data_IF_694550860438
#
_entry.id   IF_694550860438
#
_cell.length_a   1.000
_cell.length_b   1.000
_cell.length_c   1.000
_cell.angle_alpha   90.00
_cell.angle_beta   90.00
_cell.angle_gamma   90.00
#
_symmetry.space_group_name_H-M   'P 1'
#
loop_
_entity.id
_entity.type
_entity.pdbx_description
1 polymer ?
#
# COMPACT_ATOMS: atom_id res chain seq x y z
N UNK A 1 17.11 9.85 -9.79
CA UNK A 1 16.48 11.60 -8.96
C UNK A 1 17.80 12.38 -9.05
N UNK A 2 17.74 13.40 -8.49
CA UNK A 2 19.25 14.12 -8.14
C UNK A 2 19.28 13.90 -6.33
N UNK A 3 20.55 13.72 -5.72
CA UNK A 3 19.73 13.56 -4.25
C UNK A 3 19.56 15.04 -3.44
N UNK A 4 19.95 15.87 -4.59
CA UNK A 4 19.57 17.40 -3.67
C UNK A 4 18.17 17.64 -4.25
N UNK A 5 17.10 16.95 -5.11
CA UNK A 5 16.16 17.16 -5.37
C UNK A 5 15.39 17.35 -4.22
N UNK A 6 14.01 17.93 -4.29
CA UNK A 6 12.89 18.25 -3.73
C UNK A 6 12.28 17.11 -3.44
N UNK A 7 11.71 16.12 -3.23
CA UNK A 7 10.73 15.63 -3.16
C UNK A 7 9.85 15.38 -2.17
N UNK A 8 8.77 15.14 -2.26
CA UNK A 8 7.05 15.29 -1.59
C UNK A 8 6.88 13.71 -1.54
N UNK A 9 6.17 13.39 -0.59
CA UNK A 9 6.02 12.06 0.24
C UNK A 9 4.68 12.43 0.75
N UNK A 10 3.85 12.25 -0.28
CA UNK A 10 1.83 12.28 0.68
C UNK A 10 1.91 10.99 1.57
N UNK A 11 1.39 11.45 2.67
CA UNK A 11 1.08 10.04 3.68
C UNK A 11 2.46 9.41 3.83
N UNK A 12 3.14 10.07 4.67
CA UNK A 12 4.76 10.10 4.92
C UNK A 12 4.62 8.80 5.92
N UNK A 13 3.64 9.52 7.01
CA UNK A 13 2.62 9.04 8.36
C UNK A 13 2.80 7.01 8.27
N UNK A 14 1.84 6.96 7.10
CA UNK A 14 1.32 5.48 6.88
C UNK A 14 2.43 4.33 6.75
N UNK A 15 2.11 3.29 6.68
CA UNK A 15 2.73 1.96 6.74
C UNK A 15 3.77 2.30 5.16
N UNK A 16 3.15 2.79 4.08
CA UNK A 16 4.16 2.42 2.47
C UNK A 16 4.72 3.71 3.03
N UNK A 17 4.24 4.85 3.43
CA UNK A 17 4.80 6.17 3.10
C UNK A 17 5.93 6.53 3.69
N UNK A 18 5.97 5.43 5.27
CA UNK A 18 7.03 5.70 6.29
C UNK A 18 8.17 4.94 5.32
N UNK A 19 7.74 3.93 5.51
CA UNK A 19 8.77 3.14 4.21
C UNK A 19 9.30 3.86 3.03
N UNK A 20 8.90 4.68 2.59
CA UNK A 20 9.56 5.18 1.55
C UNK A 20 10.63 6.47 1.94
N UNK A 21 9.97 7.24 3.18
CA UNK A 21 10.62 8.09 3.88
C UNK A 21 12.08 7.26 4.08
N UNK A 22 11.70 6.27 5.04
CA UNK A 22 12.88 5.93 5.35
C UNK A 22 14.17 5.08 4.71
N UNK A 23 13.43 4.63 3.30
CA UNK A 23 14.35 4.43 1.91
C UNK A 23 14.89 5.48 1.01
N UNK A 24 14.25 6.62 0.98
CA UNK A 24 14.74 8.06 0.55
C UNK A 24 15.93 8.64 1.85
N UNK A 25 15.64 9.04 2.61
CA UNK A 25 16.64 9.29 3.77
C UNK A 25 17.85 8.28 3.74
N UNK A 26 18.02 6.93 3.53
CA UNK A 26 18.90 5.74 3.33
C UNK A 26 19.41 5.85 2.21
N UNK A 27 18.85 6.65 1.15
CA UNK A 27 19.52 6.57 -0.23
C UNK A 27 20.52 7.88 -0.11
N UNK A 28 20.17 9.04 0.92
CA UNK A 28 21.07 10.28 0.88
C UNK A 28 20.20 11.31 0.22
N UNK A 29 19.13 11.33 0.11
CA UNK A 29 18.16 12.26 -0.24
C UNK A 29 17.97 13.25 1.06
N UNK A 30 17.95 14.52 0.99
CA UNK A 30 17.79 15.29 1.84
C UNK A 30 16.92 16.44 2.20
N UNK A 31 16.41 16.75 0.60
CA UNK A 31 15.14 17.91 0.74
C UNK A 31 13.93 17.25 0.59
N UNK A 32 13.20 16.13 1.42
CA UNK A 32 12.65 15.51 1.60
C UNK A 32 11.55 16.43 2.23
N UNK A 33 10.20 16.70 1.70
CA UNK A 33 9.01 17.55 1.89
C UNK A 33 7.87 16.31 2.24
N UNK A 34 7.19 16.74 3.59
CA UNK A 34 6.42 15.84 3.98
C UNK A 34 5.51 16.48 4.82
N UNK A 35 4.42 16.55 4.82
CA UNK A 35 3.04 17.14 6.23
C UNK A 35 2.22 16.29 6.63
N UNK A 36 2.15 16.32 7.37
CA UNK A 36 1.00 15.99 8.75
C UNK A 36 -0.43 16.22 8.17
N UNK A 37 -1.47 15.14 8.34
CA UNK A 37 -2.77 15.82 8.13
C UNK A 37 -3.11 16.72 8.20
N UNK A 38 -2.90 17.39 9.71
CA UNK A 38 -3.26 18.43 10.20
C UNK A 38 -2.61 20.04 9.81
N UNK A 39 -1.50 19.28 9.13
CA UNK A 39 -1.24 20.83 8.48
C UNK A 39 -1.12 20.66 6.78
N UNK A 40 -1.72 19.79 6.55
CA UNK A 40 -2.53 19.42 4.82
C UNK A 40 -2.93 18.41 4.61
N UNK A 41 -4.42 19.32 5.22
CA UNK A 41 -5.65 18.30 4.18
C UNK A 41 -5.89 17.91 2.53
N UNK A 42 -5.38 16.83 2.44
CA UNK A 42 -5.35 16.77 0.69
C UNK A 42 -6.29 16.20 0.24
N UNK A 43 -7.96 16.31 0.70
CA UNK A 43 -9.29 16.01 0.18
C UNK A 43 -9.54 17.78 -0.01
N UNK A 44 -8.37 19.07 0.97
CA UNK A 44 -9.02 20.24 -0.15
C UNK A 44 -7.66 20.71 -1.08
N UNK A 45 -9.02 21.17 -1.94
CA UNK A 45 -8.38 21.31 -2.98
C UNK A 45 -7.12 22.80 -3.24
N UNK A 46 -7.81 23.56 -2.51
CA UNK A 46 -6.66 25.28 -2.10
C UNK A 46 -6.05 24.75 -1.51
N UNK A 47 -6.27 24.63 -0.26
CA UNK A 47 -4.92 23.91 0.16
C UNK A 47 -3.85 23.23 -0.23
N UNK A 48 -4.05 22.41 -1.12
CA UNK A 48 -3.28 21.37 -1.84
C UNK A 48 -2.67 22.27 -3.27
N UNK A 49 -3.36 23.00 -4.05
CA UNK A 49 -3.09 24.18 -4.98
C UNK A 49 -1.53 25.36 -4.22
N UNK A 50 -2.07 25.83 -2.86
CA UNK A 50 -0.98 26.66 -2.16
C UNK A 50 0.27 26.01 -1.87
N UNK A 51 0.06 24.91 -1.13
CA UNK A 51 1.32 23.56 -1.07
C UNK A 51 1.71 23.82 -2.39
N UNK A 52 1.31 23.28 -3.35
CA UNK A 52 2.59 23.01 -4.36
C UNK A 52 2.99 24.06 -5.33
N UNK A 53 2.08 25.24 -5.35
CA UNK A 53 2.81 26.40 -5.57
C UNK A 53 4.41 27.39 -4.44
N UNK A 54 4.01 26.79 -3.61
CA UNK A 54 5.28 27.02 -2.67
C UNK A 54 6.29 26.22 -2.52
N UNK A 55 6.20 25.16 -2.33
CA UNK A 55 6.75 23.99 -2.23
C UNK A 55 7.46 23.47 -3.40
N UNK A 56 7.08 23.60 -4.77
CA UNK A 56 7.30 23.06 -5.91
C UNK A 56 8.10 22.02 -6.08
N UNK A 57 7.64 20.57 -5.50
CA UNK A 57 8.64 19.65 -5.56
C UNK A 57 8.80 18.95 -6.98
N UNK A 58 9.94 18.51 -7.42
CA UNK A 58 10.23 18.29 -8.10
C UNK A 58 9.95 16.67 -8.73
N UNK A 59 10.09 15.45 -7.35
CA UNK A 59 9.51 14.73 -7.59
C UNK A 59 8.26 14.08 -6.60
N UNK A 60 7.46 12.89 -7.13
CA UNK A 60 6.32 13.25 -5.86
C UNK A 60 5.95 11.62 -5.61
N UNK A 61 5.65 11.39 -4.36
CA UNK A 61 5.37 9.72 -4.03
C UNK A 61 4.02 9.93 -3.51
N UNK A 62 2.71 9.30 -4.14
CA UNK A 62 1.55 9.56 -3.56
C UNK A 62 1.14 7.96 -2.80
N UNK A 63 1.47 8.00 -1.42
CA UNK A 63 1.52 7.43 -0.69
C UNK A 63 -0.45 7.12 0.27
N UNK A 64 -0.53 8.89 0.08
CA UNK A 64 -1.46 8.97 0.88
C UNK A 64 -3.12 7.99 0.38
N UNK A 65 -4.14 7.83 1.35
CA UNK A 65 -4.84 6.92 0.52
C UNK A 65 -5.99 6.48 2.29
N UNK A 66 -7.56 6.58 1.79
CA UNK A 66 -8.31 6.19 2.76
C UNK A 66 -7.99 4.45 2.87
N UNK A 67 -7.41 3.57 3.76
CA UNK A 67 -7.45 2.35 3.33
C UNK A 67 -7.85 1.32 4.71
N UNK A 68 -8.40 0.48 4.75
CA UNK A 68 -8.76 -0.49 5.88
C UNK A 68 -9.09 -2.02 5.01
N UNK A 69 -9.28 -2.87 6.23
CA UNK A 69 -9.68 -4.03 5.75
C UNK A 69 -10.80 -4.30 5.09
N UNK A 70 -11.36 -5.69 5.24
CA UNK A 70 -12.62 -6.14 4.21
C UNK A 70 -13.83 -5.82 4.67
N UNK A 71 -14.24 -5.51 6.39
CA UNK A 71 -15.09 -4.98 6.55
C UNK A 71 -15.57 -3.03 6.48
N UNK A 72 -14.18 -2.55 6.89
CA UNK A 72 -14.14 -1.25 6.57
C UNK A 72 -14.53 -0.36 5.33
N UNK A 73 -14.09 -0.98 4.56
CA UNK A 73 -14.38 -1.03 3.04
C UNK A 73 -15.59 -1.31 2.96
N UNK A 74 -16.55 -2.55 3.35
CA UNK A 74 -17.74 -2.72 3.03
C UNK A 74 -18.46 -1.60 3.53
N UNK A 75 -18.54 -1.51 4.93
CA UNK A 75 -19.33 -0.49 5.60
C UNK A 75 -19.39 0.72 4.80
N UNK A 76 -18.18 0.95 4.84
CA UNK A 76 -18.00 3.02 4.77
C UNK A 76 -17.38 3.45 3.21
N UNK A 77 -18.46 2.49 2.05
CA UNK A 77 -17.92 2.50 0.38
C UNK A 77 -17.70 3.77 0.38
N UNK A 78 -18.75 5.13 0.37
CA UNK A 78 -18.83 6.30 -0.29
C UNK A 78 -17.60 7.23 0.88
N UNK A 79 -17.33 6.91 1.56
CA UNK A 79 -16.41 7.86 2.28
C UNK A 79 -14.29 6.94 1.45
N UNK A 80 -14.51 5.99 1.56
CA UNK A 80 -13.38 5.14 0.52
C UNK A 80 -13.01 5.83 -1.15
N UNK A 81 -14.42 6.03 -1.52
CA UNK A 81 -14.30 6.49 -2.87
C UNK A 81 -14.09 7.83 -2.93
N UNK A 82 -15.27 8.52 -2.17
CA UNK A 82 -14.90 10.15 -2.29
C UNK A 82 -13.74 10.54 -1.60
N UNK A 83 -13.10 10.18 -0.55
CA UNK A 83 -11.30 10.62 -0.05
C UNK A 83 -10.55 10.33 -0.93
N UNK A 84 -10.52 9.29 -1.75
CA UNK A 84 -9.56 8.71 -2.34
C UNK A 84 -9.11 9.46 -3.76
N UNK A 85 -10.43 9.64 -4.45
CA UNK A 85 -10.48 10.28 -5.42
C UNK A 85 -10.08 12.04 -5.40
N UNK A 86 -10.90 12.27 -3.93
CA UNK A 86 -10.31 13.86 -3.48
C UNK A 86 -8.62 13.79 -3.60
N UNK A 87 -8.38 12.90 -2.74
CA UNK A 87 -6.75 13.13 -2.49
C UNK A 87 -5.87 13.18 -3.75
N UNK A 88 -6.15 11.59 -4.74
CA UNK A 88 -5.82 11.39 -5.94
C UNK A 88 -5.39 12.54 -7.07
N UNK A 89 -6.94 13.04 -6.81
CA UNK A 89 -7.56 13.94 -7.82
C UNK A 89 -6.48 15.37 -7.37
N UNK A 90 -6.29 15.89 -6.47
CA UNK A 90 -5.90 17.00 -6.24
C UNK A 90 -4.19 16.74 -6.33
N UNK A 91 -3.52 15.97 -5.72
CA UNK A 91 -1.95 15.94 -5.70
C UNK A 91 -1.73 15.10 -7.03
N UNK A 92 -2.42 14.93 -8.13
CA UNK A 92 -1.89 14.62 -9.66
C UNK A 92 -1.84 15.71 -10.34
N UNK A 93 -2.99 16.61 -10.15
CA UNK A 93 -3.42 17.64 -10.73
C UNK A 93 -2.29 18.49 -10.63
N UNK A 94 -2.34 19.09 -9.59
CA UNK A 94 -1.20 20.30 -9.22
C UNK A 94 0.04 19.40 -9.03
N UNK A 95 0.66 18.39 -9.00
CA UNK A 95 1.84 17.99 -9.56
C UNK A 95 1.55 18.15 -10.99
N UNK A 96 1.22 18.13 -12.09
CA UNK A 96 1.55 18.23 -13.56
C UNK A 96 1.38 20.21 -13.53
N UNK A 97 0.74 21.24 -12.89
CA UNK A 97 0.24 22.25 -12.90
C UNK A 97 1.91 23.15 -12.51
N UNK A 98 2.61 22.26 -11.56
CA UNK A 98 3.73 22.78 -11.15
C UNK A 98 5.07 22.54 -11.15
N UNK A 99 4.72 21.57 -12.73
CA UNK A 99 6.12 20.61 -13.50
C UNK A 99 6.64 19.85 -12.78
N UNK A 100 6.23 19.40 -12.02
CA UNK A 100 6.54 17.85 -11.64
C UNK A 100 7.43 16.77 -12.33
N UNK A 101 8.35 16.68 -12.38
CA UNK A 101 9.47 15.90 -13.48
C UNK A 101 8.82 14.42 -13.22
N UNK A 102 8.80 13.90 -12.30
CA UNK A 102 7.91 12.55 -12.57
C UNK A 102 7.30 12.51 -10.96
N UNK A 103 6.03 11.38 -10.88
CA UNK A 103 5.59 11.20 -9.76
C UNK A 103 5.22 9.44 -9.76
N UNK A 104 5.06 9.14 -8.46
CA UNK A 104 4.87 7.95 -8.64
C UNK A 104 3.51 7.95 -7.68
N UNK A 105 2.09 6.86 -8.44
CA UNK A 105 1.14 7.01 -7.86
C UNK A 105 1.05 5.33 -7.24
N UNK A 106 0.56 5.08 -5.91
CA UNK A 106 0.72 3.80 -5.00
C UNK A 106 -1.37 3.62 -5.05
N UNK A 107 -1.15 2.65 -6.13
CA UNK A 107 -2.22 2.15 -6.38
C UNK A 107 -3.10 0.43 -5.16
N UNK A 108 -3.33 -0.01 -5.93
CA UNK A 108 -3.56 -1.34 -4.97
C UNK A 108 -3.92 -2.35 -6.00
N UNK A 109 -3.44 -3.89 -5.75
CA UNK A 109 -3.63 -4.99 -6.51
C UNK A 109 -5.32 -5.45 -6.82
N UNK A 110 -6.08 -4.60 -5.98
CA UNK A 110 -7.48 -4.65 -5.86
C UNK A 110 -8.18 -4.07 -7.37
N UNK A 111 -7.72 -3.23 -8.11
CA UNK A 111 -8.12 -2.77 -9.36
C UNK A 111 -8.16 -3.87 -10.19
N UNK A 112 -7.60 -5.07 -9.82
CA UNK A 112 -7.72 -6.54 -10.97
C UNK A 112 -9.13 -7.20 -11.22
N UNK A 113 -9.62 -7.54 -11.95
CA UNK A 113 -10.79 -8.09 -11.76
C UNK A 113 -10.59 -9.40 -10.63
N UNK A 114 -11.76 -10.20 -10.15
CA UNK A 114 -12.06 -10.53 -8.61
C UNK A 114 -11.54 -12.68 -9.11
N UNK A 115 -11.82 -12.22 -10.84
CA UNK A 115 -11.72 -13.65 -11.20
C UNK A 115 -10.58 -13.72 -12.21
N UNK A 116 -9.54 -13.14 -12.23
CA UNK A 116 -8.69 -12.82 -13.18
C UNK A 116 -7.16 -14.44 -13.40
N UNK A 117 -7.40 -14.92 -14.62
CA UNK A 117 -5.67 -15.55 -14.34
C UNK A 117 -4.71 -14.95 -13.54
N UNK A 118 -3.91 -16.09 -12.90
CA UNK A 118 -3.39 -16.17 -12.16
C UNK A 118 -1.99 -16.94 -12.83
N UNK A 119 -0.46 -16.11 -12.18
CA UNK A 119 -0.25 -14.81 -11.49
C UNK A 119 -0.95 -13.68 -12.81
N UNK A 120 -1.55 -12.62 -11.42
CA UNK A 120 -2.33 -11.60 -12.47
C UNK A 120 -1.60 -10.28 -13.49
N UNK A 121 -0.86 -10.05 -14.57
CA UNK A 121 -0.83 -9.59 -15.21
C UNK A 121 -1.52 -7.79 -15.33
N UNK A 122 -0.70 -7.38 -15.58
CA UNK A 122 -0.95 -5.62 -15.87
C UNK A 122 -1.86 -4.97 -16.71
N UNK A 123 -2.20 -6.19 -18.10
CA UNK A 123 -2.84 -6.36 -19.39
C UNK A 123 -4.34 -6.35 -18.63
N UNK A 124 -4.31 -7.29 -17.20
CA UNK A 124 -5.76 -7.84 -16.90
C UNK A 124 -6.87 -6.62 -16.12
N UNK A 125 -6.08 -5.09 -16.38
CA UNK A 125 -6.82 -4.37 -15.52
C UNK A 125 -8.00 -3.84 -16.43
N UNK A 126 -9.48 -3.68 -16.23
CA UNK A 126 -10.76 -3.27 -16.50
C UNK A 126 -10.99 -4.65 -17.49
N UNK A 127 -10.48 -5.88 -17.32
CA UNK A 127 -11.01 -6.91 -18.18
C UNK A 127 -12.07 -7.54 -17.41
N UNK A 128 -12.78 -7.12 -16.28
CA UNK A 128 -14.26 -8.16 -15.79
C UNK A 128 -14.26 -7.64 -14.35
N UNK A 129 -15.05 -7.73 -13.82
CA UNK A 129 -15.75 -7.59 -12.66
C UNK A 129 -14.90 -7.49 -11.55
N UNK A 130 -15.12 -6.49 -10.60
CA UNK A 130 -13.92 -6.26 -9.08
C UNK A 130 -14.66 -7.00 -8.38
N UNK A 131 -13.80 -7.15 -6.76
CA UNK A 131 -14.19 -8.17 -6.08
C UNK A 131 -15.66 -6.69 -5.13
N UNK A 132 -16.24 -7.26 -4.82
CA UNK A 132 -18.04 -6.57 -4.58
C UNK A 132 -17.22 -5.68 -2.77
N UNK A 133 -16.28 -6.50 -2.39
CA UNK A 133 -16.53 -6.05 -1.23
C UNK A 133 -15.79 -4.33 -0.82
N UNK A 134 -15.04 -4.51 -1.91
CA UNK A 134 -13.37 -3.31 -1.78
C UNK A 134 -14.03 -2.22 -3.24
N UNK A 135 -15.01 -2.68 -3.91
CA UNK A 135 -15.36 -2.03 -5.40
C UNK A 135 -15.35 -0.53 -5.22
N UNK A 136 -15.50 0.38 -4.01
CA UNK A 136 -15.88 1.81 -4.30
C UNK A 136 -13.53 2.55 -4.16
N UNK A 137 -13.12 0.99 -3.49
CA UNK A 137 -11.84 1.92 -3.24
C UNK A 137 -11.26 1.31 -4.73
N UNK A 138 -11.54 0.30 -5.00
CA UNK A 138 -10.76 -0.30 -6.43
C UNK A 138 -11.02 0.58 -7.53
N UNK A 139 -12.24 1.46 -7.86
CA UNK A 139 -12.84 2.04 -8.65
C UNK A 139 -11.92 3.48 -8.40
N UNK A 140 -12.17 4.22 -7.12
CA UNK A 140 -11.19 5.28 -6.94
C UNK A 140 -9.29 5.30 -7.67
N UNK A 141 -8.79 3.80 -6.99
CA UNK A 141 -7.76 3.71 -7.76
C UNK A 141 -7.40 3.38 -9.25
N UNK A 142 -8.10 2.79 -9.80
CA UNK A 142 -8.51 2.50 -11.52
C UNK A 142 -8.19 3.84 -11.46
N UNK A 143 -9.27 4.84 -11.32
CA UNK A 143 -8.89 6.27 -11.60
C UNK A 143 -8.15 7.43 -11.34
N UNK A 144 -7.10 6.66 -10.15
CA UNK A 144 -6.14 7.21 -10.61
C UNK A 144 -4.73 7.07 -11.21
N UNK A 145 -4.69 5.67 -11.56
CA UNK A 145 -4.30 5.26 -12.89
C UNK A 145 -4.33 5.75 -14.28
N UNK A 146 -5.88 5.89 -14.47
CA UNK A 146 -5.97 6.70 -15.52
C UNK A 146 -6.16 8.06 -15.65
N UNK A 147 -5.84 8.68 -14.66
CA UNK A 147 -5.38 10.18 -14.41
C UNK A 147 -3.83 9.85 -14.77
N UNK A 148 -3.36 9.03 -13.95
CA UNK A 148 -1.69 9.40 -14.70
C UNK A 148 -1.61 8.83 -16.19
N UNK A 149 -2.27 8.29 -17.04
CA UNK A 149 -2.56 7.91 -18.53
C UNK A 149 -2.94 9.20 -19.12
N UNK A 150 -3.79 9.80 -18.92
CA UNK A 150 -4.97 10.98 -19.70
C UNK A 150 -3.51 11.64 -19.25
N UNK A 151 -2.62 12.32 -18.20
CA UNK A 151 -1.95 13.50 -18.12
C UNK A 151 -0.59 13.19 -18.91
N UNK A 152 -0.14 12.00 -19.19
CA UNK A 152 0.65 11.23 -19.45
C UNK A 152 0.87 11.43 -21.26
N UNK A 153 -0.91 11.17 -21.74
CA UNK A 153 -1.03 11.50 -23.06
C UNK A 153 -1.31 12.85 -23.45
N UNK A 154 -1.75 13.29 -22.67
CA UNK A 154 -2.21 15.09 -23.28
C UNK A 154 -1.28 16.25 -23.06
N UNK A 155 -0.07 15.74 -21.81
CA UNK A 155 0.75 16.98 -21.24
C UNK A 155 2.05 16.45 -21.32
N UNK A 156 2.40 15.15 -21.92
CA UNK A 156 3.50 14.69 -21.79
C UNK A 156 4.32 14.26 -20.65
N UNK A 157 3.24 14.51 -19.48
CA UNK A 157 3.53 14.09 -18.03
C UNK A 157 4.15 12.56 -17.73
N UNK A 158 4.91 12.42 -16.84
CA UNK A 158 5.86 11.57 -16.52
C UNK A 158 5.25 10.78 -15.34
N UNK A 159 4.14 10.58 -15.10
CA UNK A 159 3.58 9.61 -13.91
C UNK A 159 2.99 7.99 -14.28
N UNK A 160 3.98 7.51 -13.07
CA UNK A 160 4.35 6.01 -13.08
C UNK A 160 2.84 6.13 -12.05
N UNK A 161 2.17 4.50 -12.27
CA UNK A 161 1.34 3.87 -11.10
C UNK A 161 2.31 2.42 -10.74
N UNK A 162 2.26 2.40 -9.55
CA UNK A 162 2.80 1.38 -8.90
C UNK A 162 1.82 0.79 -8.34
N UNK A 163 1.43 -0.72 -8.83
CA UNK A 163 0.43 -1.84 -7.88
C UNK A 163 1.47 -2.33 -6.53
N UNK A 164 1.10 -2.10 -5.53
CA UNK A 164 1.83 -2.88 -4.54
C UNK A 164 0.57 -4.77 -4.32
N UNK A 165 1.01 -5.71 -3.65
CA UNK A 165 0.82 -6.50 -3.51
C UNK A 165 -0.15 -6.38 -1.78
N UNK A 166 -0.23 -7.27 -1.23
CA UNK A 166 -0.60 -7.24 0.79
C UNK A 166 0.60 -6.74 1.23
N UNK A 167 0.71 -5.48 1.51
CA UNK A 167 1.57 -4.70 1.92
C UNK A 167 1.70 -5.20 3.69
N UNK A 168 2.80 -5.01 4.30
CA UNK A 168 2.68 -5.45 6.08
C UNK A 168 4.53 -4.74 5.92
N UNK A 169 4.71 -4.50 7.28
CA UNK A 169 5.84 -4.05 8.06
C UNK A 169 6.10 -3.00 9.20
N UNK A 170 7.01 -2.63 9.58
CA UNK A 170 7.42 -1.42 10.60
C UNK A 170 5.78 0.01 10.25
N UNK A 171 5.35 0.53 11.31
CA UNK A 171 4.11 1.41 10.68
C UNK A 171 2.76 1.06 10.53
N UNK A 172 2.54 -0.47 10.34
CA UNK A 172 1.01 -1.08 10.16
C UNK A 172 0.05 -0.64 11.15
N UNK A 173 -1.35 -1.27 10.50
CA UNK A 173 -2.22 -0.88 11.21
C UNK A 173 -2.74 -1.76 12.15
N UNK A 174 -2.76 -2.07 13.53
CA UNK A 174 -2.81 -3.69 14.34
C UNK A 174 -4.36 -3.23 14.95
N UNK A 175 -5.27 -2.09 14.63
CA UNK A 175 -6.36 -2.34 15.29
C UNK A 175 -7.39 -3.94 14.33
N UNK A 176 -7.75 -4.51 15.23
CA UNK A 176 -8.82 -5.52 14.59
C UNK A 176 -10.09 -5.47 14.00
N UNK A 177 -10.63 -3.74 14.40
CA UNK A 177 -11.43 -3.61 13.63
C UNK A 177 -11.21 -3.37 11.94
N UNK A 178 -10.00 -2.47 11.52
CA UNK A 178 -9.46 -2.30 10.40
C UNK A 178 -8.18 -2.31 9.81
N UNK A 179 -7.53 -3.60 10.64
CA UNK A 179 -6.95 -4.03 10.13
C UNK A 179 -6.56 -5.02 8.96
N UNK A 180 -5.47 -5.39 7.95
CA UNK A 180 -5.13 -6.33 6.85
C UNK A 180 -5.02 -7.73 7.61
N UNK A 181 -5.17 -8.79 7.17
CA UNK A 181 -5.27 -10.54 7.80
C UNK A 181 -3.97 -10.52 8.70
N UNK A 182 -2.56 -10.16 7.91
CA UNK A 182 -1.30 -10.33 8.80
C UNK A 182 -0.85 -9.26 10.23
N UNK A 183 -1.60 -8.24 10.47
CA UNK A 183 -1.17 -7.23 11.28
C UNK A 183 -2.19 -7.47 12.35
N UNK A 184 -3.38 -8.28 11.81
CA UNK A 184 -4.54 -8.34 12.21
C UNK A 184 -4.21 -10.14 13.53
N UNK A 185 -3.82 -11.07 12.37
CA UNK A 185 -3.53 -12.18 13.40
C UNK A 185 -1.97 -11.88 14.07
N UNK A 186 -1.17 -11.06 13.93
CA UNK A 186 0.43 -10.75 14.36
C UNK A 186 -0.57 -10.31 16.21
N UNK A 187 -1.44 -9.25 16.29
CA UNK A 187 -1.87 -8.85 17.54
C UNK A 187 -2.60 -9.79 18.55
N UNK A 188 -3.55 -11.02 17.77
CA UNK A 188 -4.78 -12.22 18.04
C UNK A 188 -3.53 -12.79 18.94
N UNK A 189 -2.21 -13.08 18.07
CA UNK A 189 -1.86 -13.77 18.66
C UNK A 189 -0.89 -13.78 19.98
N UNK A 190 -0.40 -12.69 19.73
CA UNK A 190 0.52 -11.71 20.60
C UNK A 190 -0.84 -11.47 22.01
N UNK A 191 -2.05 -10.80 22.05
CA UNK A 191 -2.71 -10.58 23.34
C UNK A 191 -3.39 -12.67 23.39
N UNK A 192 -3.74 -13.43 23.05
CA UNK A 192 -3.90 -14.90 23.00
C UNK A 192 -2.48 -15.21 24.16
N UNK A 193 -1.04 -15.00 23.58
CA UNK A 193 0.25 -15.87 24.13
C UNK A 193 0.06 -14.82 25.67
N UNK A 194 0.14 -13.50 25.98
CA UNK A 194 0.45 -13.09 27.08
C UNK A 194 -1.41 -13.28 27.89
N UNK A 195 -2.36 -13.31 27.60
CA UNK A 195 -3.40 -13.75 28.67
C UNK A 195 -3.26 -15.64 28.87
N UNK A 196 -1.98 -16.28 28.34
CA UNK A 196 -2.55 -18.04 28.55
C UNK A 196 -3.59 -18.37 27.60
N UNK A 197 -4.18 -18.18 26.61
CA UNK A 197 -5.07 -18.60 25.66
C UNK A 197 -5.00 -20.03 25.27
N UNK A 198 -5.65 -20.98 24.93
CA UNK A 198 -5.08 -22.26 24.42
C UNK A 198 -5.53 -22.03 23.06
N UNK A 199 -5.92 -21.01 22.55
CA UNK A 199 -6.45 -21.13 21.17
C UNK A 199 -6.76 -19.54 20.51
N UNK A 200 -6.73 -19.89 19.25
CA UNK A 200 -6.78 -18.56 18.26
C UNK A 200 -7.63 -18.63 17.21
N UNK A 201 -8.80 -18.17 17.10
CA UNK A 201 -9.50 -18.54 15.92
C UNK A 201 -9.15 -17.59 14.63
N UNK A 202 -9.09 -17.78 13.70
CA UNK A 202 -9.13 -17.42 12.39
C UNK A 202 -10.00 -17.37 11.44
N UNK A 203 -10.31 -16.25 11.04
CA UNK A 203 -11.26 -16.16 10.25
C UNK A 203 -11.29 -16.98 8.75
N UNK A 204 -12.39 -17.76 8.41
CA UNK A 204 -12.53 -18.36 7.15
C UNK A 204 -11.72 -19.65 7.60
N UNK A 205 -11.94 -20.54 6.15
CA UNK A 205 -11.31 -21.66 5.91
C UNK A 205 -9.47 -21.46 6.05
N UNK A 206 -9.14 -20.84 6.15
CA UNK A 206 -7.28 -20.43 5.79
C UNK A 206 -7.25 -21.53 4.20
N UNK A 207 -7.91 -21.55 3.98
CA UNK A 207 -7.31 -22.16 2.25
C UNK A 207 -6.87 -20.83 1.24
N UNK A 208 -7.18 -20.08 1.48
CA UNK A 208 -7.28 -18.46 0.02
C UNK A 208 -5.45 -18.23 0.26
N UNK A 209 -5.24 -17.71 -1.01
CA UNK A 209 -4.01 -17.56 -0.73
C UNK A 209 -3.34 -16.29 -1.41
N UNK A 210 -2.12 -15.73 -0.59
CA UNK A 210 -1.94 -13.93 -0.39
C UNK A 210 -0.68 -13.74 -0.54
N UNK A 211 -0.39 -12.87 -1.29
CA UNK A 211 1.08 -12.66 -1.61
C UNK A 211 1.29 -11.56 -0.65
N UNK A 212 2.59 -11.62 0.00
CA UNK A 212 2.87 -10.53 1.15
C UNK A 212 4.36 -10.09 0.46
N UNK A 213 4.39 -8.52 0.86
CA UNK A 213 5.60 -7.60 0.50
C UNK A 213 5.93 -7.15 1.69
N UNK A 214 7.29 -7.24 2.31
CA UNK A 214 7.63 -6.16 3.57
C UNK A 214 7.79 -4.85 2.30
N UNK A 215 7.28 -4.13 3.74
CA UNK A 215 6.22 -2.40 3.11
C UNK A 215 8.45 -1.74 2.54
N UNK A 216 9.74 -1.95 3.60
CA UNK A 216 11.07 -1.39 2.83
C UNK A 216 11.05 -2.27 1.44
N UNK A 217 10.68 -3.21 1.04
CA UNK A 217 10.78 -3.74 -0.35
C UNK A 217 10.14 -3.20 -1.02
N UNK A 218 8.87 -2.73 -0.87
CA UNK A 218 7.79 -2.03 -1.80
C UNK A 218 8.64 -0.41 -2.32
N UNK A 219 8.77 0.07 -0.80
CA UNK A 219 9.52 1.22 -0.96
C UNK A 219 11.09 1.72 -1.80
N UNK A 220 11.85 0.19 -1.67
CA UNK A 220 12.99 0.21 -2.43
C UNK A 220 12.62 -0.01 -3.96
N UNK A 221 11.58 -0.73 -4.28
CA UNK A 221 11.27 -0.99 -5.82
C UNK A 221 10.75 0.61 -6.52
N UNK A 222 9.76 1.22 -5.74
CA UNK A 222 9.36 2.26 -6.13
C UNK A 222 10.68 3.56 -6.00
N UNK A 223 11.33 3.50 -4.66
CA UNK A 223 12.54 4.19 -5.77
C UNK A 223 13.71 4.33 -6.62
N UNK A 224 13.14 2.71 -6.83
CA UNK A 224 14.23 2.65 -7.69
C UNK A 224 13.75 2.42 -9.16
N UNK A 225 12.38 2.51 -9.54
CA UNK A 225 11.71 3.06 -10.26
C UNK A 225 11.70 4.24 -10.83
N UNK A 226 11.82 5.21 -9.47
CA UNK A 226 11.54 6.91 -10.03
C UNK A 226 13.45 6.81 -10.53
N UNK A 227 14.21 6.68 -10.52
CA UNK A 227 15.30 6.69 -10.52
C UNK A 227 15.79 5.83 -11.84
N UNK A 228 15.22 5.09 -12.43
CA UNK A 228 15.19 4.47 -13.69
C UNK A 228 15.68 5.72 -14.91
N UNK A 229 17.00 5.48 -15.67
CA UNK A 229 17.22 6.30 -16.58
C UNK A 229 16.18 7.23 -17.79
N UNK A 230 15.95 7.84 -18.22
CA UNK A 230 14.68 8.59 -18.84
C UNK A 230 14.18 7.86 -19.90
N UNK A 231 14.92 6.65 -20.66
CA UNK A 231 14.48 5.91 -21.83
C UNK A 231 13.82 4.56 -20.88
N UNK A 232 14.31 4.01 -19.64
CA UNK A 232 14.07 2.93 -19.13
C UNK A 232 12.36 3.40 -18.70
N UNK A 233 12.68 4.62 -17.85
CA UNK A 233 11.23 5.12 -17.42
C UNK A 233 10.14 5.07 -18.08
N UNK A 234 10.76 5.86 -19.39
CA UNK A 234 9.49 5.85 -20.66
C UNK A 234 9.19 4.61 -21.37
N UNK A 235 10.08 3.24 -21.14
CA UNK A 235 9.58 2.18 -21.48
C UNK A 235 8.50 1.73 -20.23
N UNK A 236 8.40 1.58 -19.27
CA UNK A 236 7.98 1.65 -18.27
C UNK A 236 6.28 1.83 -17.78
N UNK A 237 6.53 3.31 -18.49
CA UNK A 237 5.17 4.34 -18.87
C UNK A 237 4.30 3.87 -19.84
N UNK A 238 5.26 3.02 -21.28
CA UNK A 238 4.18 2.44 -22.16
C UNK A 238 3.85 0.94 -21.97
N UNK A 239 2.97 0.48 -20.37
CA UNK A 239 2.98 -0.23 -20.65
C UNK A 239 1.98 -1.33 -21.14
N UNK A 240 1.74 -2.49 -20.73
CA UNK A 240 0.61 -3.37 -21.72
C UNK A 240 -0.74 -2.48 -21.57
N UNK A 241 -1.73 -2.51 -22.47
CA UNK A 241 -2.91 -1.69 -22.25
C UNK A 241 -2.52 -0.17 -22.57
N UNK A 242 -1.27 0.25 -22.90
CA UNK A 242 -1.45 1.78 -23.38
C UNK A 242 -1.18 2.17 -21.22
N UNK A 243 -1.24 1.01 -20.48
CA UNK A 243 -1.14 1.74 -18.68
C UNK A 243 0.25 2.27 -17.93
N UNK A 244 0.55 3.02 -17.70
CA UNK A 244 1.75 3.49 -17.01
C UNK A 244 1.65 2.85 -15.77
N UNK A 245 1.92 1.69 -15.56
CA UNK A 245 1.58 0.90 -14.26
C UNK A 245 2.59 -0.50 -14.52
N UNK A 246 2.99 -0.47 -13.33
CA UNK A 246 3.40 -1.70 -12.54
C UNK A 246 3.42 -2.65 -11.61
N UNK A 247 3.24 -3.78 -11.74
CA UNK A 247 3.46 -4.70 -10.69
C UNK A 247 4.39 -4.80 -9.18
N UNK A 248 4.11 -4.58 -8.12
CA UNK A 248 5.02 -4.45 -7.49
C UNK A 248 4.69 -5.79 -6.46
N UNK A 249 5.48 -6.63 -6.29
CA UNK A 249 5.32 -8.03 -5.74
C UNK A 249 6.32 -8.60 -5.11
N UNK A 250 6.41 -9.83 -4.38
CA UNK A 250 7.40 -10.87 -4.63
C UNK A 250 7.11 -11.78 -5.44
N UNK A 251 6.12 -11.95 -5.91
CA UNK A 251 6.22 -13.37 -6.68
C UNK A 251 5.23 -14.41 -6.23
N UNK A 252 6.06 -14.40 -5.06
CA UNK A 252 5.12 -15.73 -4.34
C UNK A 252 3.87 -15.65 -3.24
N UNK A 253 3.00 -16.87 -3.41
CA UNK A 253 2.08 -16.75 -2.56
C UNK A 253 2.11 -17.90 -1.34
N UNK A 254 0.90 -17.98 -0.62
CA UNK A 254 0.74 -18.75 0.77
C UNK A 254 -0.37 -18.70 0.81
N UNK A 255 -0.90 -19.82 1.57
CA UNK A 255 -2.80 -19.75 2.42
C UNK A 255 -2.59 -18.88 3.53
N UNK A 256 -3.39 -18.59 3.72
CA UNK A 256 -3.79 -18.08 5.67
C UNK A 256 -3.48 -18.91 6.58
N UNK A 257 -3.84 -20.02 6.19
CA UNK A 257 -3.42 -21.23 7.07
C UNK A 257 -1.50 -21.22 7.75
N UNK A 258 -1.02 -21.17 6.28
CA UNK A 258 0.48 -20.82 6.45
C UNK A 258 1.14 -19.80 6.92
N UNK A 259 0.36 -18.41 6.66
CA UNK A 259 0.50 -17.58 7.29
C UNK A 259 0.88 -17.46 8.45
N UNK A 260 -0.72 -17.98 9.16
CA UNK A 260 -0.94 -18.02 10.72
C UNK A 260 0.32 -18.90 11.19
N UNK A 261 0.40 -20.30 11.22
CA UNK A 261 1.52 -21.06 11.59
C UNK A 261 2.75 -19.64 11.32
N UNK A 262 3.17 -19.47 10.44
CA UNK A 262 3.99 -18.24 10.26
C UNK A 262 4.23 -17.51 11.89
N UNK A 263 3.43 -16.68 11.58
CA UNK A 263 3.00 -15.64 12.62
C UNK A 263 2.78 -16.47 14.18
N UNK A 264 2.13 -17.37 14.51
CA UNK A 264 2.40 -18.22 15.61
C UNK A 264 3.66 -18.36 16.24
N UNK A 265 4.54 -18.93 15.34
CA UNK A 265 5.92 -19.17 14.94
C UNK A 265 6.73 -17.73 15.86
N UNK A 266 6.52 -17.01 15.18
CA UNK A 266 7.30 -15.41 15.34
C UNK A 266 6.96 -14.93 16.53
N UNK A 267 5.52 -15.19 16.82
CA UNK A 267 5.30 -14.91 17.75
C UNK A 267 5.48 -15.02 19.07
N UNK A 268 5.73 -16.89 18.80
CA UNK A 268 5.99 -17.66 20.20
C UNK A 268 4.77 -18.27 20.92
N UNK A 269 3.62 -17.93 20.06
CA UNK A 269 1.94 -18.39 20.57
C UNK A 269 2.22 -20.01 20.45
N UNK A 270 1.61 -20.79 21.60
CA UNK A 270 1.71 -22.10 21.49
C UNK A 270 0.76 -23.19 21.28
N UNK A 271 -1.09 -22.07 21.32
CA UNK A 271 -1.61 -22.48 21.45
C UNK A 271 -2.49 -22.84 20.04
N UNK A 272 -3.71 -23.42 19.91
CA UNK A 272 -4.35 -24.54 18.84
C UNK A 272 -4.52 -23.33 17.95
N UNK A 273 -4.70 -23.06 16.60
CA UNK A 273 -5.04 -22.79 15.05
C UNK A 273 -6.66 -23.02 14.98
N UNK A 274 -7.89 -22.09 15.38
CA UNK A 274 -8.81 -22.90 14.51
C UNK A 274 -9.57 -21.93 13.75
N UNK A 275 -10.08 -22.62 12.75
CA UNK A 275 -10.56 -21.71 11.10
C UNK A 275 -12.03 -21.67 11.73
N UNK A 276 -13.07 -20.66 11.38
CA UNK A 276 -14.10 -20.43 11.30
C UNK A 276 -14.46 -20.50 10.33
N UNK A 277 -14.70 -20.95 9.41
CA UNK A 277 -15.53 -21.23 8.16
C UNK A 277 -16.88 -20.78 7.85
N UNK A 278 -17.23 -19.92 9.45
CA UNK A 278 -18.79 -19.28 8.94
C UNK A 278 -18.51 -17.93 8.44
N UNK A 279 -16.78 -17.64 8.67
CA UNK A 279 -16.65 -16.18 7.79
C UNK A 279 -16.50 -16.26 6.50
N UNK A 280 -16.53 -15.47 5.37
CA UNK A 280 -15.94 -15.31 4.23
C UNK A 280 -14.59 -15.36 3.74
N UNK A 281 -14.43 -16.40 3.40
CA UNK A 281 -12.81 -16.28 3.06
C UNK A 281 -12.51 -15.04 1.92
N UNK A 282 -12.94 -14.26 1.26
CA UNK A 282 -12.89 -13.40 0.29
C UNK A 282 -12.55 -14.53 -1.23
N UNK A 283 -11.18 -13.56 -2.22
CA UNK A 283 -10.93 -14.01 -3.31
C UNK A 283 -10.16 -15.32 -2.76
N UNK A 284 -10.15 -16.29 -4.02
CA UNK A 284 -8.79 -17.83 -3.57
C UNK A 284 -7.94 -17.65 -3.64
N UNK A 285 -7.69 -16.88 -4.58
CA UNK A 285 -5.88 -16.26 -4.91
C UNK A 285 -5.60 -15.00 -5.16
N UNK A 286 -4.36 -14.14 -5.02
CA UNK A 286 -3.95 -13.12 -5.58
C UNK A 286 -2.82 -13.02 -5.30
N UNK A 287 -1.74 -13.47 -6.47
CA UNK A 287 -0.39 -13.54 -7.27
C UNK A 287 -0.79 -12.24 -8.19
N UNK A 288 0.50 -11.53 -7.85
CA UNK A 288 0.95 -10.57 -8.84
C UNK A 288 2.33 -11.12 -9.98
N UNK A 289 1.89 -10.65 -11.26
CA UNK A 289 2.94 -11.29 -12.00
C UNK A 289 4.05 -10.03 -12.16
N UNK A 290 5.06 -10.25 -11.26
CA UNK A 290 5.95 -9.26 -11.39
C UNK A 290 7.51 -9.41 -12.29
N UNK A 291 6.83 -10.04 -12.99
CA UNK A 291 8.17 -10.11 -14.26
C UNK A 291 8.61 -9.15 -15.22
N UNK A 292 7.82 -8.09 -15.24
CA UNK A 292 8.46 -6.73 -15.71
C UNK A 292 9.36 -5.90 -14.71
N UNK A 293 9.56 -6.21 -13.39
CA UNK A 293 9.97 -5.32 -12.38
C UNK A 293 11.13 -5.93 -12.45
N UNK A 294 11.32 -7.59 -11.94
CA UNK A 294 12.15 -8.27 -12.45
C UNK A 294 13.67 -7.79 -13.66
N UNK A 295 12.56 -8.23 -14.72
CA UNK A 295 12.88 -7.55 -15.75
C UNK A 295 14.24 -6.39 -15.51
N UNK A 296 13.66 -5.48 -14.30
CA UNK A 296 14.35 -3.98 -14.80
C UNK A 296 15.35 -4.13 -13.23
N UNK A 297 15.94 -5.68 -13.21
CA UNK A 297 16.79 -5.70 -11.55
C UNK A 297 16.37 -5.87 -10.73
N UNK A 298 15.14 -5.45 -10.03
CA UNK A 298 14.48 -5.69 -8.89
C UNK A 298 14.09 -6.73 -8.35
N UNK A 299 14.34 -7.54 -7.11
CA UNK A 299 13.84 -8.36 -6.21
C UNK A 299 13.66 -7.98 -5.22
N UNK A 300 12.27 -8.31 -3.94
CA UNK A 300 12.99 -8.40 -3.14
C UNK A 300 13.55 -9.10 -1.97
N UNK A 301 13.97 -8.45 -0.83
CA UNK A 301 15.20 -8.86 -0.08
C UNK A 301 14.63 -9.21 1.38
N UNK A 302 13.59 -9.15 2.14
CA UNK A 302 13.25 -9.22 3.38
C UNK A 302 12.25 -10.58 3.12
N UNK A 303 12.71 -11.82 3.64
CA UNK A 303 11.65 -13.04 3.47
C UNK A 303 10.74 -13.23 5.01
N UNK A 304 9.68 -13.28 4.32
CA UNK A 304 8.59 -12.90 5.32
C UNK A 304 8.69 -12.94 6.84
N UNK A 305 9.36 -14.19 7.48
CA UNK A 305 9.58 -14.49 8.42
C UNK A 305 9.90 -13.72 9.27
N UNK A 306 11.03 -13.40 8.46
CA UNK A 306 12.00 -12.07 8.97
C UNK A 306 10.97 -11.06 9.43
N UNK A 307 10.60 -10.45 8.24
CA UNK A 307 9.66 -9.19 7.92
C UNK A 307 8.53 -9.04 8.94
N UNK A 308 7.56 -10.37 9.26
CA UNK A 308 7.38 -10.67 10.62
C UNK A 308 7.74 -10.06 11.63
N UNK A 309 8.84 -10.63 11.97
CA UNK A 309 9.57 -10.45 13.14
C UNK A 309 9.65 -9.04 13.92
N UNK A 310 10.35 -8.66 12.28
CA UNK A 310 11.07 -6.93 12.37
C UNK A 310 9.31 -6.00 12.59
N UNK A 311 7.84 -6.66 12.16
CA UNK A 311 7.11 -6.16 12.04
C UNK A 311 6.27 -6.03 13.96
N UNK A 312 6.60 -7.49 14.20
CA UNK A 312 6.39 -7.88 15.71
C UNK A 312 7.40 -6.86 16.36
N UNK A 313 8.30 -6.40 16.27
CA UNK A 313 9.01 -5.44 17.03
C UNK A 313 8.53 -4.43 17.37
N UNK A 314 8.29 -4.12 15.66
CA UNK A 314 8.15 -2.52 15.79
C UNK A 314 6.38 -2.42 16.55
N UNK A 315 5.78 -3.79 16.76
CA UNK A 315 4.33 -3.85 17.54
C UNK A 315 4.80 -3.29 18.86
N UNK A 316 5.88 -4.18 19.75
CA UNK A 316 5.96 -4.37 20.95
C UNK A 316 6.39 -3.38 21.56
N UNK A 317 7.28 -2.19 20.77
CA UNK A 317 8.00 -1.17 20.81
C UNK A 317 6.99 -0.15 20.90
N UNK A 318 5.50 0.32 20.05
CA UNK A 318 4.52 1.16 20.50
C UNK A 318 3.89 0.32 21.42
N UNK A 319 3.29 -0.98 21.95
CA UNK A 319 2.64 -1.55 23.49
C UNK A 319 3.55 -0.77 24.45
N UNK A 320 4.69 -0.83 24.30
CA UNK A 320 5.46 0.09 25.71
C UNK A 320 5.38 1.42 25.68
N UNK A 321 5.25 2.20 24.41
CA UNK A 321 5.32 3.84 24.40
C UNK A 321 3.89 3.84 24.68
N UNK A 322 3.01 4.21 25.14
CA UNK A 322 1.41 4.85 24.93
C UNK A 322 1.46 6.03 24.01
N UNK A 323 2.88 7.20 24.12
CA UNK A 323 2.83 8.24 23.53
C UNK A 323 3.20 7.81 22.02
N UNK A 324 3.55 6.69 21.28
CA UNK A 324 3.47 6.08 20.27
C UNK A 324 2.23 5.97 19.62
N UNK A 325 1.53 5.19 20.11
CA UNK A 325 0.11 5.03 19.94
C UNK A 325 -0.79 5.81 18.94
N UNK A 326 -0.63 6.99 19.20
CA UNK A 326 -1.40 8.00 18.69
C UNK A 326 -1.04 8.88 17.24
N UNK A 327 -1.19 8.60 16.32
CA UNK A 327 -1.38 8.89 15.23
C UNK A 327 -2.56 8.37 14.31
N UNK A 328 -3.16 7.50 14.70
CA UNK A 328 -4.26 6.84 13.93
C UNK A 328 -5.59 7.30 14.30
N UNK A 329 -6.01 7.09 15.96
CA UNK A 329 -7.49 7.20 16.77
C UNK A 329 -7.76 8.69 16.83
N UNK A 330 -7.87 9.33 15.37
CA UNK A 330 -8.69 10.95 15.59
C UNK A 330 -9.79 9.90 14.23
N UNK A 331 -10.84 9.05 14.71
CA UNK A 331 -11.93 9.03 14.26
C UNK A 331 -13.19 8.81 14.95
N UNK A 332 -12.76 9.35 15.93
CA UNK A 332 -14.15 9.32 16.93
C UNK A 332 -15.14 10.44 16.36
N UNK A 333 -16.50 9.20 16.05
CA UNK A 333 -17.65 9.79 16.44
C UNK A 333 -18.13 11.40 16.65
N UNK A 334 -18.72 12.09 16.32
CA UNK A 334 -19.15 12.69 16.44
C UNK A 334 -20.44 12.68 15.43
N UNK A 335 -21.24 12.13 16.44
CA UNK A 335 -23.00 12.21 16.43
C UNK A 335 -23.65 12.94 15.10
#
# INVERSE_FOLDING_TARGET
MDLSARVYVAGHAGLAGSALMRRLVGKGYRNLICRAHSELELTDQAAVKQFFEREKPSYVFVAAAKVGGILANNDYPAEFIQSNLAVQTNVIHEAWRNGVKRLLFLGSSCIYPRDCPQPIREEYLLTGPLESTNRAYAVAKIAGVEMCRSYNRQYGSRFLAAMPTNLYGPGDNYDLAGAHVLPALLRKMHEAKAGGLERVVVWGTGAPRREFLHSDDMADACVMLMNLPDARFDEVLHGPGDFPLINVGCGEDQSIAELARTIASVVGFRGALEFDASKPDGTPRKLLDVSRLRRLGWAPRVGLAAGIAAAYGDFLARERDPGKRIRNETTEAKT
#
